data_IF_844448700094
#
_entry.id   IF_844448700094
#
_cell.length_a   1.000
_cell.length_b   1.000
_cell.length_c   1.000
_cell.angle_alpha   90.00
_cell.angle_beta   90.00
_cell.angle_gamma   90.00
#
_symmetry.space_group_name_H-M   'P 1'
#
loop_
_entity.id
_entity.type
_entity.pdbx_description
1 polymer ?
#
# COMPACT_ATOMS: atom_id res chain seq x y z
N UNK A 1 4.87 18.83 6.45
CA UNK A 1 3.38 18.52 6.94
C UNK A 1 2.34 19.64 7.81
N UNK A 2 1.64 19.81 7.17
CA UNK A 2 1.07 20.92 7.85
C UNK A 2 0.76 21.30 9.49
N UNK A 3 0.79 21.87 10.53
CA UNK A 3 1.00 21.66 11.63
C UNK A 3 -0.48 21.08 12.61
N UNK A 4 -1.51 21.32 11.96
CA UNK A 4 -2.49 21.54 12.26
C UNK A 4 -3.29 19.60 11.58
N UNK A 5 -2.63 19.26 10.78
CA UNK A 5 -3.20 17.71 10.52
C UNK A 5 -3.97 16.75 11.63
N UNK A 6 -5.24 16.39 11.35
CA UNK A 6 -6.16 16.12 12.36
C UNK A 6 -5.49 14.56 12.51
N UNK A 7 -4.71 13.64 12.01
CA UNK A 7 -4.28 12.18 12.21
C UNK A 7 -3.04 12.74 13.23
N UNK A 8 -2.00 13.58 13.00
CA UNK A 8 -1.15 13.81 13.66
C UNK A 8 -1.83 14.06 14.87
N UNK A 9 -2.32 15.23 14.93
CA UNK A 9 -3.13 16.08 16.23
C UNK A 9 -4.24 14.75 16.82
N UNK A 10 -4.67 13.74 16.73
CA UNK A 10 -5.28 13.07 16.62
C UNK A 10 -6.61 13.36 17.36
N UNK A 11 -7.30 14.22 16.25
CA UNK A 11 -8.54 14.81 16.33
C UNK A 11 -9.83 13.66 16.07
N UNK A 12 -9.16 13.01 14.79
CA UNK A 12 -10.11 11.96 14.38
C UNK A 12 -9.81 10.46 15.44
N UNK A 13 -10.59 10.41 15.85
CA UNK A 13 -10.60 8.35 16.79
C UNK A 13 -11.02 7.42 16.60
N UNK A 14 -12.00 8.06 15.40
CA UNK A 14 -13.18 6.92 15.07
C UNK A 14 -12.54 6.50 13.83
N UNK A 15 -13.38 5.55 13.05
CA UNK A 15 -12.78 5.13 11.77
C UNK A 15 -13.99 6.18 10.74
N UNK A 16 -13.72 6.63 9.75
CA UNK A 16 -14.42 7.91 9.28
C UNK A 16 -15.01 6.81 7.87
N UNK A 17 -14.45 5.84 7.97
CA UNK A 17 -15.20 5.44 6.79
C UNK A 17 -16.34 3.88 7.02
N UNK A 18 -17.35 3.80 6.54
CA UNK A 18 -18.56 3.37 6.61
C UNK A 18 -18.25 2.07 5.46
N UNK A 19 -17.87 2.45 4.19
CA UNK A 19 -18.01 1.39 3.29
C UNK A 19 -16.99 2.28 2.22
N UNK A 20 -16.68 1.34 1.33
CA UNK A 20 -15.51 1.83 -0.05
C UNK A 20 -15.58 0.87 -1.21
N UNK A 21 -15.72 1.12 -2.28
CA UNK A 21 -15.76 0.73 -3.09
C UNK A 21 -14.45 -0.36 -3.47
N UNK A 22 -14.24 -2.10 -3.54
CA UNK A 22 -13.11 -2.69 -4.05
C UNK A 22 -12.32 -2.17 -4.97
N UNK A 23 -11.12 -1.72 -4.91
CA UNK A 23 -9.71 -1.00 -5.69
C UNK A 23 -9.24 -2.23 -6.27
N UNK A 24 -9.18 -2.04 -7.96
CA UNK A 24 -8.58 -2.85 -8.59
C UNK A 24 -7.84 -2.48 -9.24
N UNK A 25 -6.32 -3.43 -9.67
CA UNK A 25 -5.29 -2.80 -10.07
C UNK A 25 -5.23 -4.25 -11.03
N UNK A 26 -3.93 -3.44 -12.05
CA UNK A 26 -3.03 -4.88 -12.60
C UNK A 26 -1.38 -4.26 -12.55
N UNK A 27 -0.14 -5.49 -12.39
CA UNK A 27 0.71 -5.43 -12.30
C UNK A 27 1.60 -4.67 -14.07
N UNK A 28 2.00 -4.01 -13.55
CA UNK A 28 2.46 -3.63 -15.26
C UNK A 28 3.94 -3.40 -15.14
N UNK A 29 4.72 -3.94 -13.65
CA UNK A 29 5.93 -4.38 -13.53
C UNK A 29 6.02 -5.18 -12.48
N UNK A 30 7.08 -6.29 -12.44
CA UNK A 30 7.03 -6.94 -11.57
C UNK A 30 8.72 -7.13 -10.89
N UNK A 31 8.53 -6.95 -9.50
CA UNK A 31 9.98 -6.72 -8.85
C UNK A 31 10.26 -7.55 -8.35
N UNK A 32 11.56 -7.39 -7.99
CA UNK A 32 12.92 -8.62 -7.35
C UNK A 32 13.57 -7.74 -6.25
N UNK A 33 13.48 -8.67 -5.14
CA UNK A 33 14.55 -7.89 -4.26
C UNK A 33 14.39 -7.70 -2.93
N UNK A 34 14.64 -7.92 -1.95
CA UNK A 34 14.47 -7.21 -0.54
C UNK A 34 15.88 -6.38 0.06
N UNK A 35 15.49 -5.66 1.21
CA UNK A 35 16.13 -4.99 1.43
C UNK A 35 16.12 -4.72 2.92
N UNK A 36 17.05 -4.73 3.80
CA UNK A 36 17.18 -4.78 5.17
C UNK A 36 16.63 -3.25 6.27
N UNK A 37 17.20 -2.68 5.21
CA UNK A 37 17.63 -0.93 5.46
C UNK A 37 16.86 -0.23 4.46
N UNK A 38 15.67 0.19 4.88
CA UNK A 38 15.23 0.81 3.20
C UNK A 38 14.66 2.09 3.98
N UNK A 39 14.54 2.27 5.06
CA UNK A 39 14.08 3.10 5.92
C UNK A 39 12.81 4.51 5.13
N UNK A 40 11.72 3.85 5.24
CA UNK A 40 10.92 4.03 4.69
C UNK A 40 9.60 5.00 5.66
N UNK A 41 9.12 6.31 5.43
CA UNK A 41 8.17 7.14 6.69
C UNK A 41 7.34 6.82 6.36
N UNK A 42 6.39 6.55 7.01
CA UNK A 42 4.82 6.70 6.09
C UNK A 42 4.30 7.63 6.91
N UNK A 43 3.75 8.18 5.67
CA UNK A 43 2.54 9.37 6.63
C UNK A 43 1.50 8.98 7.29
N UNK A 44 1.16 9.72 7.93
CA UNK A 44 0.06 9.51 9.35
C UNK A 44 -1.25 9.32 8.73
N UNK A 45 -1.88 9.60 7.67
CA UNK A 45 -3.00 9.31 7.04
C UNK A 45 -3.00 8.36 7.02
N UNK A 46 -4.05 7.74 7.05
CA UNK A 46 -4.53 6.49 7.07
C UNK A 46 -4.83 5.72 5.43
N UNK A 47 -5.49 6.65 4.77
CA UNK A 47 -6.01 6.71 3.18
C UNK A 47 -5.50 7.45 2.06
N UNK A 48 -5.60 7.14 0.89
CA UNK A 48 -5.08 7.67 -0.26
C UNK A 48 -6.41 7.69 -1.26
N UNK A 49 -6.87 8.94 -1.81
CA UNK A 49 -7.65 8.59 -3.22
C UNK A 49 -6.28 8.09 -4.11
N UNK A 50 -6.67 7.53 -4.91
CA UNK A 50 -6.02 7.41 -6.12
C UNK A 50 -6.58 7.39 -7.61
N UNK A 51 -6.92 7.45 -8.76
CA UNK A 51 -6.99 8.21 -10.09
C UNK A 51 -7.24 6.46 -11.03
N UNK A 52 -7.88 6.18 -11.92
CA UNK A 52 -7.47 5.39 -12.97
C UNK A 52 -6.74 5.57 -13.62
N UNK A 53 -5.56 5.14 -13.68
CA UNK A 53 -4.68 5.22 -15.33
C UNK A 53 -3.40 5.62 -13.68
N UNK A 54 -3.39 5.41 -12.83
CA UNK A 54 -2.27 5.72 -11.66
C UNK A 54 -1.50 4.68 -12.10
N UNK A 55 0.11 5.14 -11.77
CA UNK A 55 0.85 3.84 -10.99
C UNK A 55 1.55 3.99 -10.00
N UNK A 56 1.20 2.71 -9.13
CA UNK A 56 2.02 3.11 -7.50
C UNK A 56 2.67 2.12 -7.40
N UNK A 57 3.95 1.93 -6.54
CA UNK A 57 4.49 0.62 -5.88
C UNK A 57 4.22 -0.04 -4.70
N UNK A 58 3.93 -0.92 -4.75
CA UNK A 58 3.08 -2.29 -4.15
C UNK A 58 4.78 -2.94 -3.09
N UNK A 59 4.98 -2.66 -1.88
CA UNK A 59 5.72 -3.12 -1.21
C UNK A 59 5.29 -3.77 0.67
N UNK A 60 6.11 -5.03 0.38
CA UNK A 60 5.71 -6.28 1.23
C UNK A 60 7.03 -5.59 2.82
N UNK A 61 6.15 -5.81 3.58
CA UNK A 61 6.99 -5.73 5.43
C UNK A 61 6.36 -6.89 6.22
N UNK A 62 7.32 -7.78 6.54
CA UNK A 62 6.85 -8.59 8.20
C UNK A 62 6.74 -7.60 9.09
N UNK A 63 7.47 -6.49 9.31
CA UNK A 63 7.47 -5.47 10.41
C UNK A 63 6.43 -4.98 11.34
N UNK A 64 5.17 -4.54 12.07
CA UNK A 64 4.35 -4.61 12.71
C UNK A 64 4.19 -3.11 12.45
N UNK A 65 3.67 -2.38 11.51
CA UNK A 65 3.89 -1.18 11.11
C UNK A 65 2.44 -0.72 10.82
N UNK A 66 2.18 1.18 11.67
CA UNK A 66 0.71 1.59 10.88
C UNK A 66 1.06 2.67 10.34
N UNK A 67 0.17 3.84 9.98
CA UNK A 67 0.15 4.93 9.51
C UNK A 67 1.21 6.07 10.42
N UNK A 68 2.33 6.47 10.11
CA UNK A 68 3.67 7.49 11.09
C UNK A 68 4.34 6.64 11.46
N UNK A 69 4.01 4.95 10.90
CA UNK A 69 5.76 4.13 11.67
C UNK A 69 6.91 4.88 10.16
N UNK A 70 8.11 4.07 11.32
CA UNK A 70 9.02 3.94 9.84
C UNK A 70 9.34 2.34 9.63
N UNK A 71 9.36 1.98 8.34
CA UNK A 71 10.00 0.65 7.75
C UNK A 71 11.16 0.29 7.65
N UNK A 72 12.11 -0.32 8.92
CA UNK A 72 13.28 -0.89 7.80
C UNK A 72 13.67 -2.28 6.50
N UNK A 73 13.10 -2.84 6.84
CA UNK A 73 12.83 -4.25 6.29
C UNK A 73 11.64 -4.21 5.21
N UNK A 74 12.04 -4.67 3.87
CA UNK A 74 11.13 -4.67 2.76
C UNK A 74 11.67 -5.47 2.11
N UNK A 75 9.99 -5.96 0.88
CA UNK A 75 10.08 -6.93 0.22
C UNK A 75 9.86 -6.46 -0.89
N UNK A 76 9.98 -5.72 -2.47
CA UNK A 76 9.46 -5.26 -3.82
C UNK A 76 8.53 -6.51 -4.40
N UNK A 77 7.37 -5.53 -4.43
CA UNK A 77 6.55 -6.62 -5.00
C UNK A 77 6.38 -6.14 -6.41
N UNK A 78 5.44 -5.33 -6.58
CA UNK A 78 4.72 -4.69 -8.21
C UNK A 78 4.80 -3.71 -7.98
N UNK A 79 4.83 -2.93 -9.55
CA UNK A 79 4.08 -1.42 -9.94
C UNK A 79 3.26 -2.02 -10.46
N UNK A 80 1.75 -1.48 -9.81
CA UNK A 80 0.31 -1.28 -10.20
C UNK A 80 -0.22 -0.30 -10.43
N UNK A 81 -1.00 -0.59 -11.86
CA UNK A 81 -1.93 0.82 -12.55
C UNK A 81 -3.62 0.46 -12.06
N UNK A 82 -3.85 1.17 -11.44
CA UNK A 82 -5.64 1.33 -11.00
C UNK A 82 -6.47 1.10 -11.91
N UNK A 83 -7.06 0.52 -12.32
CA UNK A 83 -8.34 0.37 -13.13
C UNK A 83 -9.51 1.18 -12.95
N UNK A 84 -9.57 1.59 -11.60
CA UNK A 84 -10.96 2.59 -11.44
C UNK A 84 -10.36 3.48 -10.19
N UNK A 85 -11.03 4.63 -10.16
CA UNK A 85 -10.37 5.45 -9.14
C UNK A 85 -11.84 5.12 -7.86
N UNK A 86 -10.51 5.47 -6.29
CA UNK A 86 -11.44 5.43 -5.71
C UNK A 86 -10.20 5.62 -4.15
N UNK A 87 -10.43 5.16 -3.15
CA UNK A 87 -9.67 5.21 -1.71
C UNK A 87 -9.09 3.86 -1.02
N UNK A 88 -7.62 4.12 -1.14
CA UNK A 88 -6.85 2.88 -0.61
C UNK A 88 -7.06 3.12 1.28
N UNK A 89 -7.21 2.18 1.72
CA UNK A 89 -7.25 2.40 3.42
C UNK A 89 -6.13 1.48 4.22
N UNK A 90 -5.55 2.32 5.47
CA UNK A 90 -5.01 0.97 6.09
C UNK A 90 -6.17 0.45 6.36
N UNK A 91 -5.57 -0.96 6.28
CA UNK A 91 -6.54 -2.22 7.05
C UNK A 91 -7.61 -3.08 5.47
N UNK A 92 -6.72 -2.33 4.69
CA UNK A 92 -7.46 -3.09 3.50
C UNK A 92 -6.71 -4.33 3.36
N UNK A 93 -7.72 -5.52 2.69
CA UNK A 93 -6.99 -6.88 2.62
C UNK A 93 -6.67 -6.64 1.22
N UNK A 94 -5.12 -6.83 0.82
CA UNK A 94 -4.71 -6.98 -0.48
C UNK A 94 -4.61 -8.57 -0.51
N UNK A 95 -5.19 -8.50 -2.01
CA UNK A 95 -4.65 -9.98 -2.48
C UNK A 95 -3.88 -9.37 -4.04
N UNK A 96 -3.33 -10.76 -4.26
CA UNK A 96 -2.34 -11.10 -5.84
C UNK A 96 -3.14 -11.85 -6.33
N UNK A 97 -3.39 -11.88 -7.60
CA UNK A 97 -3.98 -13.05 -8.27
C UNK A 97 -4.83 -13.91 -7.66
N UNK A 98 -5.59 -13.64 -6.51
CA UNK A 98 -6.97 -13.80 -5.66
C UNK A 98 -6.05 -14.67 -4.83
N UNK A 99 -4.66 -14.39 -3.93
CA UNK A 99 -4.22 -14.90 -3.23
C UNK A 99 -3.86 -13.65 -2.38
N UNK A 100 -4.43 -14.02 -0.53
CA UNK A 100 -4.00 -12.60 0.04
C UNK A 100 -2.57 -12.79 0.37
N UNK A 101 -2.16 -11.56 0.12
CA UNK A 101 -0.52 -11.26 0.38
C UNK A 101 -0.16 -10.42 1.52
N UNK A 102 -1.42 -9.59 1.97
CA UNK A 102 -1.18 -9.15 3.46
C UNK A 102 -2.16 -8.01 3.77
N UNK A 103 -1.94 -6.80 5.03
CA UNK A 103 -3.28 -5.64 4.72
C UNK A 103 -2.31 -4.59 4.68
N UNK A 104 -2.53 -3.30 3.81
CA UNK A 104 -2.44 -2.45 3.73
C UNK A 104 -2.22 -1.38 5.18
N UNK A 105 -0.83 -0.94 4.95
CA UNK A 105 -0.22 -0.97 6.31
C UNK A 105 0.13 0.63 6.63
N UNK A 106 -0.02 1.30 4.90
CA UNK A 106 0.49 2.96 5.30
C UNK A 106 1.02 2.80 3.86
N UNK A 107 1.48 4.62 3.73
CA UNK A 107 1.71 5.25 2.58
C UNK A 107 3.30 6.06 2.99
N UNK A 108 4.42 5.71 1.82
CA UNK A 108 5.30 6.51 1.91
C UNK A 108 5.08 7.31 0.74
N UNK A 109 5.82 8.77 0.79
CA UNK A 109 6.04 9.66 -0.34
C UNK A 109 7.23 10.23 -1.11
N UNK A 110 8.32 9.23 -0.93
CA UNK A 110 10.00 9.77 -0.81
C UNK A 110 9.75 9.92 -2.66
N UNK A 111 9.27 9.27 -3.38
CA UNK A 111 8.73 9.37 -4.98
C UNK A 111 7.60 10.13 -5.28
N UNK A 112 7.15 10.45 -4.88
CA UNK A 112 5.69 11.80 -5.05
C UNK A 112 6.24 12.86 -6.18
N UNK A 113 5.60 12.92 -7.37
CA UNK A 113 4.55 13.05 -7.69
C UNK A 113 4.27 12.14 -8.82
N UNK A 114 5.92 11.43 -9.02
CA UNK A 114 5.82 9.92 -9.86
C UNK A 114 5.24 9.02 -9.43
N UNK A 115 5.27 8.16 -8.37
CA UNK A 115 4.67 7.60 -8.00
C UNK A 115 4.72 7.35 -6.19
N UNK A 116 3.35 6.75 -5.46
CA UNK A 116 3.51 6.49 -4.20
C UNK A 116 3.75 5.13 -3.79
N UNK A 117 4.49 4.95 -2.46
CA UNK A 117 5.14 3.84 -2.36
C UNK A 117 3.81 3.03 -1.06
N UNK A 118 2.97 1.94 -1.52
CA UNK A 118 2.02 1.47 -0.97
C UNK A 118 2.78 0.48 0.28
N UNK A 119 2.00 0.26 1.26
CA UNK A 119 3.19 -0.53 1.94
C UNK A 119 2.40 -1.70 2.68
N UNK A 120 2.34 -2.78 2.19
CA UNK A 120 1.44 -3.95 3.09
C UNK A 120 2.28 -4.85 3.90
N UNK A 121 1.46 -4.97 5.04
CA UNK A 121 1.86 -5.92 6.07
C UNK A 121 1.66 -7.48 6.08
N UNK A 122 2.73 -8.10 5.69
CA UNK A 122 2.83 -9.46 5.05
C UNK A 122 4.04 -10.56 5.02
N UNK A 123 4.13 -11.73 4.23
CA UNK A 123 5.06 -12.13 4.20
C UNK A 123 6.19 -11.47 3.31
N UNK A 124 7.10 -10.91 3.84
CA UNK A 124 8.32 -10.34 2.79
C UNK A 124 8.76 -11.21 1.43
N UNK A 125 8.21 -11.19 1.08
CA UNK A 125 8.67 -12.10 -0.46
C UNK A 125 8.39 -11.46 -1.56
N UNK A 126 9.63 -10.65 -2.50
CA UNK A 126 9.43 -10.26 -3.55
C UNK A 126 7.99 -11.01 -4.69
N UNK A 127 7.84 -9.95 -5.67
CA UNK A 127 7.30 -10.48 -6.72
C UNK A 127 7.42 -11.06 -7.44
N UNK A 128 9.09 -11.76 -7.96
CA UNK A 128 9.51 -12.17 -9.04
C UNK A 128 9.84 -13.56 -7.87
N UNK A 129 9.82 -14.13 -6.01
CA UNK A 129 9.70 -14.98 -5.93
C UNK A 129 8.23 -15.42 -5.60
N UNK A 130 7.77 -14.74 -5.19
CA UNK A 130 6.10 -15.16 -5.61
C UNK A 130 5.70 -15.51 -6.70
N UNK A 131 6.14 -15.56 -7.75
CA UNK A 131 5.85 -15.99 -9.51
C UNK A 131 4.92 -15.11 -9.79
N UNK A 132 4.57 -13.82 -9.21
CA UNK A 132 3.65 -12.70 -9.54
C UNK A 132 4.22 -12.75 -11.73
N UNK A 133 2.73 -12.27 -12.20
CA UNK A 133 3.25 -12.18 -13.48
C UNK A 133 2.45 -10.79 -14.16
N UNK A 134 3.20 -10.12 -14.82
CA UNK A 134 2.26 -8.69 -15.81
C UNK A 134 0.79 -8.99 -15.91
N UNK A 135 0.22 -8.14 -15.55
CA UNK A 135 -1.60 -8.42 -15.50
C UNK A 135 -2.27 -9.25 -14.19
N UNK A 136 -0.91 -9.62 -13.55
CA UNK A 136 -1.61 -10.40 -12.51
C UNK A 136 -2.64 -9.39 -11.98
N UNK A 137 -4.20 -9.48 -11.49
CA UNK A 137 -4.94 -8.30 -10.72
C UNK A 137 -4.65 -8.03 -9.07
N UNK A 138 -4.50 -7.26 -9.06
CA UNK A 138 -4.15 -6.50 -7.50
C UNK A 138 -5.72 -6.22 -6.74
N UNK A 139 -6.36 -6.53 -5.98
CA UNK A 139 -7.27 -6.12 -5.23
C UNK A 139 -7.36 -5.39 -3.67
N UNK A 140 -7.91 -4.55 -3.40
CA UNK A 140 -7.67 -3.68 -2.13
C UNK A 140 -9.31 -3.24 -1.95
N UNK A 141 -9.35 -4.50 -0.63
CA UNK A 141 -10.89 -4.49 -0.11
C UNK A 141 -10.74 -4.64 1.42
N UNK A 142 -11.84 -3.39 1.33
CA UNK A 142 -12.33 -2.98 2.93
C UNK A 142 -12.33 -4.13 4.16
N UNK A 143 -11.97 -4.23 5.29
CA UNK A 143 -11.86 -5.22 6.42
C UNK A 143 -13.60 -5.30 6.81
N UNK A 144 -13.89 -6.40 6.77
CA UNK A 144 -15.25 -6.50 6.91
C UNK A 144 -15.56 -6.39 8.65
#
# INVERSE_FOLDING_TARGET
MASNDPYTTKKVTSDAYADKVPLEGKVVAVLRGTVANRGLDLIPQPSRAVSKGEVHEVILTSEPVAPGSRVGAIAYLAFVEFQSGGILLSGDKVYAGGQEIGELAGFDMSHFPNHMNIVVRGEPRSGEERGISLNTKVSFLMRS
#
